data_IF_359811888314
#
_entry.id   IF_359811888314
#
_cell.length_a   1.000
_cell.length_b   1.000
_cell.length_c   1.000
_cell.angle_alpha   90.00
_cell.angle_beta   90.00
_cell.angle_gamma   90.00
#
_symmetry.space_group_name_H-M   'P 1'
#
loop_
_entity.id
_entity.type
_entity.pdbx_description
1 polymer ?
#
# COMPACT_ATOMS: atom_id res chain seq x y z
N UNK A 1 3.46 -7.22 12.81
CA UNK A 1 3.09 -6.55 11.88
C UNK A 1 2.03 -6.95 10.88
N UNK A 2 1.74 -8.00 11.01
CA UNK A 2 0.25 -8.22 10.01
C UNK A 2 -0.69 -7.19 10.22
N UNK A 3 -1.42 -7.23 11.44
CA UNK A 3 -2.32 -6.55 12.33
C UNK A 3 -2.22 -4.87 11.63
N UNK A 4 -1.40 -3.97 10.96
CA UNK A 4 -1.40 -3.15 10.62
C UNK A 4 -1.50 -2.90 9.55
N UNK A 5 -1.64 -3.76 8.85
CA UNK A 5 -2.07 -3.91 7.00
C UNK A 5 -3.31 -4.53 6.91
N UNK A 6 -4.12 -4.87 8.00
CA UNK A 6 -5.49 -5.19 8.00
C UNK A 6 -6.89 -4.61 8.63
N UNK A 7 -6.35 -3.58 9.61
CA UNK A 7 -6.89 -2.99 9.80
C UNK A 7 -7.28 -1.26 10.22
N UNK A 8 -5.93 -1.21 9.40
CA UNK A 8 -5.29 0.00 9.56
C UNK A 8 -5.42 1.32 7.91
N UNK A 9 -5.11 2.34 8.23
CA UNK A 9 -4.64 3.34 7.53
C UNK A 9 -4.22 3.14 6.32
N UNK A 10 -3.81 1.69 6.16
CA UNK A 10 -2.50 1.16 4.42
C UNK A 10 -3.39 0.95 3.80
N UNK A 11 -5.12 0.49 4.32
CA UNK A 11 -5.75 0.13 3.00
C UNK A 11 -6.52 1.29 2.49
N UNK A 12 -6.04 2.59 2.97
CA UNK A 12 -7.07 3.55 2.69
C UNK A 12 -6.15 4.38 1.92
N UNK A 13 -4.63 3.98 1.64
CA UNK A 13 -3.31 4.83 1.17
C UNK A 13 -2.67 4.08 -0.13
N UNK A 14 -3.18 2.26 0.31
CA UNK A 14 -2.06 1.68 -0.49
C UNK A 14 -2.70 0.35 -1.48
N UNK A 15 -2.49 -0.10 -2.53
CA UNK A 15 -3.18 -1.23 -3.01
C UNK A 15 -1.70 -2.19 -2.91
N UNK A 16 -2.18 -3.74 -3.10
CA UNK A 16 -1.25 -4.58 -3.27
C UNK A 16 -0.64 -5.35 -1.69
N UNK A 17 -1.73 -4.66 -0.58
CA UNK A 17 -1.05 -5.40 0.44
C UNK A 17 -1.45 -6.31 0.88
N UNK A 18 -0.62 -6.92 1.70
CA UNK A 18 -0.21 -8.67 1.91
C UNK A 18 -1.28 -8.90 2.57
N UNK A 19 -1.72 -10.19 2.24
CA UNK A 19 -3.33 -10.86 3.17
C UNK A 19 -2.36 -11.59 4.45
N UNK A 20 -3.21 -11.66 5.04
CA UNK A 20 -3.24 -12.72 6.49
C UNK A 20 -3.96 -14.01 6.08
N UNK A 21 -3.49 -15.11 6.03
CA UNK A 21 -4.43 -16.08 5.96
C UNK A 21 -3.96 -17.47 7.21
N UNK A 22 -4.59 -17.35 7.68
CA UNK A 22 -4.30 -18.74 9.10
C UNK A 22 -2.52 -18.30 9.68
N UNK A 23 -2.55 -17.03 10.21
CA UNK A 23 -1.94 -16.78 10.55
C UNK A 23 -0.30 -16.23 9.39
N UNK A 24 -0.58 -16.91 8.29
CA UNK A 24 0.86 -16.82 7.24
C UNK A 24 0.50 -15.27 6.58
N UNK A 25 1.36 -14.48 6.32
CA UNK A 25 1.31 -13.59 5.65
C UNK A 25 1.82 -13.55 4.17
N UNK A 26 0.55 -13.50 3.22
CA UNK A 26 1.19 -13.71 1.78
C UNK A 26 1.12 -12.18 0.98
N UNK A 27 2.07 -12.25 -0.13
CA UNK A 27 1.50 -11.49 -0.99
C UNK A 27 0.17 -11.54 -1.87
N UNK A 28 -0.59 -11.32 -1.96
CA UNK A 28 -1.67 -11.41 -2.92
C UNK A 28 -1.73 -11.55 -4.27
N UNK A 29 -0.11 -10.92 -4.82
CA UNK A 29 -0.35 -10.80 -5.97
C UNK A 29 1.58 -10.44 -6.11
N UNK A 30 2.22 -11.71 -7.56
CA UNK A 30 3.00 -11.67 -8.16
C UNK A 30 3.92 -10.20 -9.23
N UNK A 31 4.30 -8.95 -8.60
CA UNK A 31 4.45 -8.02 -9.41
C UNK A 31 5.77 -8.05 -8.78
N UNK A 32 6.68 -7.07 -10.00
CA UNK A 32 7.50 -6.59 -10.03
C UNK A 32 7.72 -5.65 -8.37
N UNK A 33 8.81 -5.93 -8.13
CA UNK A 33 9.42 -5.24 -6.91
C UNK A 33 8.55 -5.82 -5.55
N UNK A 34 8.15 -4.91 -5.30
CA UNK A 34 7.55 -5.09 -3.66
C UNK A 34 5.77 -5.08 -3.77
N UNK A 35 5.68 -5.36 -4.71
CA UNK A 35 4.02 -5.17 -5.23
C UNK A 35 3.15 -4.58 -4.52
N UNK A 36 3.40 -3.27 -4.14
CA UNK A 36 3.21 -1.93 -3.56
C UNK A 36 2.84 -1.35 -3.78
N UNK A 37 2.10 -0.43 -3.93
CA UNK A 37 1.77 1.32 -5.37
C UNK A 37 0.80 1.61 -3.98
N UNK A 38 1.01 2.99 -4.04
CA UNK A 38 0.52 4.25 -3.49
C UNK A 38 -0.75 4.36 -4.09
N UNK A 39 -1.97 4.50 -3.57
CA UNK A 39 -3.42 4.66 -4.40
C UNK A 39 -3.41 5.92 -5.25
N UNK A 40 -3.83 6.05 -6.21
CA UNK A 40 -3.93 7.23 -7.18
C UNK A 40 -5.02 8.01 -5.73
N UNK A 41 -5.99 7.78 -5.52
CA UNK A 41 -6.43 8.88 -4.55
C UNK A 41 -6.24 9.07 -3.55
N UNK A 42 -5.31 8.51 -2.90
CA UNK A 42 -4.15 9.31 -1.64
C UNK A 42 -2.96 10.12 -2.02
N UNK A 43 -2.87 9.92 -3.30
CA UNK A 43 -1.96 11.16 -4.11
C UNK A 43 -2.72 11.81 -4.62
N UNK A 44 -3.74 12.15 -5.21
CA UNK A 44 -4.72 13.28 -4.88
C UNK A 44 -5.25 14.06 -4.03
N UNK A 45 -4.98 13.81 -2.60
CA UNK A 45 -5.43 14.42 -1.46
C UNK A 45 -4.98 15.64 -1.48
N UNK A 46 -5.96 16.66 -1.12
CA UNK A 46 -5.32 18.20 -0.64
C UNK A 46 -3.98 18.24 0.89
N UNK A 47 -4.29 17.42 1.64
CA UNK A 47 -3.31 17.27 2.55
C UNK A 47 -2.30 16.25 2.16
N UNK A 48 -2.34 16.09 0.86
CA UNK A 48 -0.56 15.00 0.23
C UNK A 48 -0.08 16.37 -0.50
N UNK A 49 1.20 16.77 0.16
CA UNK A 49 2.23 17.36 -0.63
C UNK A 49 3.42 15.97 -1.13
N UNK A 50 3.56 16.35 -2.65
CA UNK A 50 4.93 15.54 -3.13
C UNK A 50 5.71 16.75 -4.10
N UNK A 51 6.85 16.42 -3.77
CA UNK A 51 8.06 17.10 -4.53
C UNK A 51 8.14 16.44 -5.66
N UNK A 52 7.99 16.91 -7.06
CA UNK A 52 8.24 16.18 -8.11
C UNK A 52 9.89 16.83 -8.86
N UNK A 53 10.86 16.17 -9.17
CA UNK A 53 11.98 16.80 -9.62
C UNK A 53 12.03 16.41 -10.69
N UNK A 54 12.43 16.76 -11.68
CA UNK A 54 12.45 16.93 -13.24
C UNK A 54 14.05 16.14 -13.31
N UNK A 55 14.02 15.31 -14.44
CA UNK A 55 15.76 14.79 -14.27
C UNK A 55 15.53 15.13 -15.61
#
# INVERSE_FOLDING_TARGET
MARACYHGWHQAIATGLPELREGITTTTRSAPGHGIELGAAFLSRKDTSRRLTAL
#
